data_IF_057588470259
#
_entry.id   IF_057588470259
#
_cell.length_a   1.000
_cell.length_b   1.000
_cell.length_c   1.000
_cell.angle_alpha   90.00
_cell.angle_beta   90.00
_cell.angle_gamma   90.00
#
_symmetry.space_group_name_H-M   'P 1'
#
loop_
_entity.id
_entity.type
_entity.pdbx_description
1 polymer ?
#
# COMPACT_ATOMS: atom_id res chain seq x y z
N UNK A 1 3.00 -7.99 -9.39
CA UNK A 1 2.59 -8.75 -8.50
C UNK A 1 3.45 -8.98 -7.61
N UNK A 2 3.50 -8.94 -6.45
CA UNK A 2 4.25 -9.54 -5.64
C UNK A 2 3.87 -10.51 -4.47
N UNK A 3 4.33 -10.96 -3.85
CA UNK A 3 3.63 -12.04 -2.63
C UNK A 3 4.36 -12.09 -1.66
N UNK A 4 5.51 -11.36 -1.57
CA UNK A 4 7.10 -11.89 -0.55
C UNK A 4 7.14 -13.18 -0.53
N UNK A 5 7.09 -14.17 -1.00
CA UNK A 5 7.09 -15.35 -0.41
C UNK A 5 8.47 -15.69 -0.77
N UNK A 6 9.57 -15.50 -1.45
CA UNK A 6 10.72 -15.64 -2.01
C UNK A 6 12.35 -15.05 -0.55
N UNK A 7 10.84 -14.28 0.14
CA UNK A 7 12.35 -13.97 1.65
C UNK A 7 13.42 -13.05 1.39
N UNK A 8 13.09 -12.28 0.20
CA UNK A 8 13.96 -11.46 0.13
C UNK A 8 13.59 -10.13 -0.76
N UNK A 9 14.01 -8.80 -0.69
CA UNK A 9 13.15 -7.61 -1.29
C UNK A 9 13.69 -7.71 -2.48
N UNK A 10 12.86 -7.38 -3.43
CA UNK A 10 13.55 -7.53 -4.75
C UNK A 10 14.18 -6.37 -5.64
N UNK A 11 15.34 -6.31 -6.49
CA UNK A 11 16.07 -5.17 -6.67
C UNK A 11 15.40 -3.97 -7.35
N UNK A 12 13.80 -4.61 -8.14
CA UNK A 12 12.68 -3.58 -8.22
C UNK A 12 12.15 -2.79 -7.58
N UNK A 13 12.29 -2.75 -6.04
CA UNK A 13 11.98 -2.01 -5.30
C UNK A 13 13.16 -0.89 -4.46
N UNK A 14 12.97 -0.26 -4.61
CA UNK A 14 13.31 1.49 -4.06
C UNK A 14 12.93 1.73 -2.46
N UNK A 15 14.18 2.32 -1.78
CA UNK A 15 13.38 3.21 -0.29
C UNK A 15 13.77 4.46 -0.46
N UNK A 16 12.64 5.16 -0.40
CA UNK A 16 12.60 6.90 -0.32
C UNK A 16 12.21 7.67 1.17
N UNK A 17 12.66 8.58 1.21
CA UNK A 17 12.48 9.28 2.58
C UNK A 17 13.28 8.94 3.14
N UNK A 18 12.95 8.44 4.70
CA UNK A 18 13.38 8.10 5.84
C UNK A 18 13.06 6.78 5.34
N UNK A 19 13.69 5.15 5.16
CA UNK A 19 14.01 4.45 4.54
C UNK A 19 13.08 3.74 5.44
N UNK A 20 13.38 3.75 7.06
CA UNK A 20 13.21 2.88 8.28
C UNK A 20 13.72 1.38 8.20
N UNK A 21 13.13 0.54 8.25
CA UNK A 21 13.44 -0.92 8.66
C UNK A 21 12.33 -1.45 7.83
N UNK A 22 12.97 -2.18 6.81
CA UNK A 22 11.64 -3.17 5.80
C UNK A 22 12.23 -4.61 6.00
N UNK A 23 11.71 -5.48 6.46
CA UNK A 23 12.43 -6.96 6.40
C UNK A 23 10.51 -8.16 5.31
N UNK A 24 11.72 -8.57 4.74
CA UNK A 24 10.89 -9.46 3.83
C UNK A 24 10.76 -10.62 4.24
N UNK A 25 9.90 -11.57 4.94
CA UNK A 25 9.75 -12.60 5.89
C UNK A 25 8.65 -13.49 6.00
N UNK A 26 8.09 -14.88 6.08
CA UNK A 26 7.72 -15.53 5.98
C UNK A 26 6.05 -15.23 5.32
N UNK A 27 6.63 -15.12 3.90
CA UNK A 27 5.37 -14.41 3.07
C UNK A 27 4.58 -13.04 3.03
N UNK A 28 5.54 -12.06 3.62
CA UNK A 28 4.91 -10.69 4.04
C UNK A 28 6.23 -9.31 3.57
N UNK A 29 6.27 -8.39 3.30
CA UNK A 29 6.72 -7.62 3.50
C UNK A 29 6.35 -6.55 4.82
N UNK A 30 7.48 -6.26 5.69
CA UNK A 30 7.17 -5.28 6.91
C UNK A 30 7.75 -4.06 7.32
N UNK A 31 7.21 -2.95 7.35
CA UNK A 31 8.09 -2.15 7.84
C UNK A 31 8.27 -1.95 9.38
N UNK A 32 9.25 -2.22 10.22
CA UNK A 32 8.96 -2.59 11.43
C UNK A 32 10.22 -1.24 12.41
N UNK A 33 10.31 -0.48 11.57
CA UNK A 33 11.29 0.90 12.23
C UNK A 33 10.49 1.90 11.56
N UNK A 34 9.82 2.54 11.46
CA UNK A 34 9.77 3.93 11.14
C UNK A 34 10.69 4.84 11.37
N UNK A 35 10.67 6.07 11.14
CA UNK A 35 11.64 7.07 11.53
C UNK A 35 10.48 8.17 11.92
N UNK A 36 10.43 8.86 13.53
CA UNK A 36 9.70 9.68 13.53
C UNK A 36 9.29 10.87 12.92
N UNK A 37 8.00 11.29 12.41
CA UNK A 37 8.20 12.82 11.97
C UNK A 37 7.71 12.47 10.28
N UNK A 38 8.16 11.39 9.97
CA UNK A 38 7.90 11.37 8.30
C UNK A 38 7.21 9.78 8.10
N UNK A 39 6.66 9.75 6.66
CA UNK A 39 6.66 8.63 6.16
C UNK A 39 7.49 7.65 5.18
N UNK A 40 7.15 6.35 5.85
CA UNK A 40 8.47 5.41 4.91
C UNK A 40 8.02 5.36 3.67
N UNK A 41 8.60 5.01 2.47
CA UNK A 41 8.19 4.29 1.41
C UNK A 41 9.24 2.94 0.82
N UNK A 42 8.68 1.92 0.60
CA UNK A 42 8.98 1.23 -0.64
C UNK A 42 8.62 1.25 -2.11
N UNK A 43 9.16 1.74 -2.83
CA UNK A 43 8.45 2.29 -3.87
C UNK A 43 8.98 1.13 -5.33
N UNK A 44 8.23 0.82 -5.94
CA UNK A 44 8.67 0.14 -7.23
C UNK A 44 9.09 1.13 -8.36
N UNK A 45 10.76 0.70 -8.76
CA UNK A 45 11.32 1.04 -9.46
C UNK A 45 10.44 1.84 -10.78
N UNK A 46 10.66 2.56 -11.60
CA UNK A 46 9.82 2.67 -12.56
C UNK A 46 8.81 3.99 -12.57
N UNK A 47 8.07 4.50 -13.72
CA UNK A 47 7.21 5.34 -13.41
C UNK A 47 5.85 4.70 -13.89
N UNK A 48 4.73 4.55 -13.74
CA UNK A 48 3.28 4.47 -13.88
C UNK A 48 2.38 5.31 -14.80
N UNK A 49 2.04 5.17 -15.52
CA UNK A 49 0.93 6.23 -16.54
C UNK A 49 0.12 5.72 -15.95
N UNK A 50 -1.02 7.02 -16.11
CA UNK A 50 -2.75 6.92 -15.90
C UNK A 50 -3.42 6.37 -16.78
N UNK A 51 -4.54 5.74 -16.91
CA UNK A 51 -4.87 5.29 -15.09
C UNK A 51 -4.08 3.98 -15.15
N UNK A 52 -4.03 3.92 -13.55
CA UNK A 52 -3.37 2.76 -12.97
C UNK A 52 -4.60 2.19 -11.84
N UNK A 53 -4.61 0.82 -11.39
CA UNK A 53 -5.06 0.95 -10.21
C UNK A 53 -3.92 -0.04 -9.43
N UNK A 54 -3.75 0.20 -7.89
CA UNK A 54 -2.87 -0.76 -6.97
C UNK A 54 -3.87 -1.53 -6.16
N UNK A 55 -3.92 -2.53 -5.38
CA UNK A 55 -4.54 -3.18 -4.56
C UNK A 55 -2.84 -4.15 -3.91
N UNK A 56 -3.79 -4.45 -2.24
CA UNK A 56 -2.24 -4.48 -1.37
C UNK A 56 -3.36 -5.40 -0.58
N UNK A 57 -2.87 -6.51 -0.02
CA UNK A 57 -3.01 -6.94 1.43
C UNK A 57 -2.34 -6.28 2.23
N UNK A 58 -2.78 -5.41 3.46
CA UNK A 58 -2.34 -4.66 4.56
C UNK A 58 -2.89 -5.35 5.86
N UNK A 59 -2.02 -5.15 6.72
CA UNK A 59 -2.17 -5.60 8.65
C UNK A 59 -1.26 -4.75 8.99
N UNK A 60 -1.74 -4.18 10.35
CA UNK A 60 -1.74 -2.73 10.86
C UNK A 60 -0.89 -3.57 12.29
N UNK A 61 0.32 -4.67 12.38
CA UNK A 61 0.50 -4.45 13.72
C UNK A 61 1.05 -4.10 14.89
N UNK A 62 1.25 -2.84 14.91
CA UNK A 62 1.36 -2.02 15.85
C UNK A 62 1.05 -0.83 15.42
N UNK A 63 -0.09 -0.04 16.07
CA UNK A 63 -0.05 1.86 15.86
C UNK A 63 0.75 2.65 16.50
N UNK A 64 0.99 3.74 15.89
CA UNK A 64 2.14 4.76 16.16
C UNK A 64 0.80 5.24 16.85
N UNK A 65 1.48 6.92 17.57
CA UNK A 65 0.77 7.96 18.17
C UNK A 65 0.45 9.30 17.32
N UNK A 66 -0.75 10.05 17.50
CA UNK A 66 -1.31 11.22 16.89
C UNK A 66 -1.17 11.45 15.77
N UNK A 67 -1.17 12.06 15.07
CA UNK A 67 -1.76 12.22 13.63
C UNK A 67 -0.92 11.72 12.54
N UNK A 68 0.45 11.06 13.22
CA UNK A 68 1.07 10.15 12.12
C UNK A 68 1.22 9.28 12.03
N UNK A 69 0.13 8.36 12.62
CA UNK A 69 -0.07 7.03 12.67
C UNK A 69 -0.91 7.20 11.62
N UNK A 70 -0.16 6.87 9.98
CA UNK A 70 -1.16 6.50 9.02
C UNK A 70 0.18 5.18 8.45
N UNK A 71 -0.78 4.69 7.45
CA UNK A 71 0.13 3.49 6.76
C UNK A 71 -0.95 3.11 5.14
N UNK A 72 -0.38 2.95 4.08
CA UNK A 72 -1.38 2.41 3.10
C UNK A 72 -0.32 2.33 1.54
N UNK A 73 -0.93 3.20 0.50
CA UNK A 73 -0.60 2.90 -0.80
C UNK A 73 0.10 4.83 -1.14
N UNK A 74 0.80 4.70 -1.74
CA UNK A 74 1.86 5.76 -2.52
C UNK A 74 1.60 5.75 -4.19
N UNK A 75 1.39 7.22 -4.67
CA UNK A 75 1.16 7.41 -6.27
C UNK A 75 1.52 8.75 -6.60
N UNK A 76 2.00 8.60 -8.05
CA UNK A 76 2.84 9.89 -8.46
C UNK A 76 3.82 10.04 -7.70
N UNK A 77 4.13 9.16 -6.70
CA UNK A 77 6.01 9.32 -5.89
C UNK A 77 7.15 9.95 -6.84
N UNK A 78 7.40 11.36 -6.40
CA UNK A 78 8.81 11.71 -6.98
C UNK A 78 9.93 10.78 -6.65
N UNK A 79 10.61 10.50 -7.63
CA UNK A 79 11.87 9.65 -7.42
C UNK A 79 12.80 10.27 -6.54
N UNK A 80 13.01 11.19 -6.35
CA UNK A 80 14.03 12.38 -5.79
C UNK A 80 13.56 11.49 -4.21
N UNK A 81 12.68 12.11 -3.81
CA UNK A 81 12.25 12.59 -2.10
C UNK A 81 10.47 11.68 -1.82
N UNK A 82 10.00 10.94 -3.00
CA UNK A 82 8.72 10.59 -2.67
C UNK A 82 7.72 11.14 -2.30
N UNK A 83 7.79 12.44 -2.76
CA UNK A 83 6.24 13.30 -2.27
C UNK A 83 5.60 13.11 -3.37
N UNK A 84 4.19 13.29 -2.74
CA UNK A 84 3.25 13.06 -3.99
C UNK A 84 1.72 12.57 -3.63
N UNK A 85 0.94 11.62 -3.43
CA UNK A 85 -0.03 11.28 -3.17
C UNK A 85 -0.12 10.06 -2.44
N UNK A 86 -0.82 9.92 -1.39
CA UNK A 86 -1.13 8.57 -0.98
C UNK A 86 -2.22 7.73 -0.36
N UNK A 87 -2.81 7.09 -1.02
CA UNK A 87 -4.27 6.26 0.03
C UNK A 87 -4.07 5.80 1.31
N UNK A 88 -4.43 6.22 2.75
CA UNK A 88 -3.88 5.43 3.74
C UNK A 88 -5.28 5.51 4.48
N UNK A 89 -4.87 4.40 5.57
CA UNK A 89 -5.44 4.05 6.69
C UNK A 89 -5.15 5.43 8.12
N UNK A 90 -5.69 6.06 8.39
CA UNK A 90 -5.27 7.36 9.57
C UNK A 90 -6.22 6.65 10.70
N UNK A 91 -5.06 6.05 12.02
CA UNK A 91 -5.42 5.48 13.05
C UNK A 91 -6.49 6.51 14.01
N UNK A 92 -5.52 7.55 14.24
CA UNK A 92 -6.06 8.88 15.05
C UNK A 92 -7.61 9.38 14.98
N UNK A 93 -7.66 9.65 13.41
CA UNK A 93 -9.07 10.15 13.18
C UNK A 93 -9.81 8.53 12.28
N UNK A 94 -9.31 7.56 12.78
CA UNK A 94 -10.65 6.26 12.74
C UNK A 94 -10.84 6.46 10.81
N UNK A 95 -10.07 6.69 9.73
CA UNK A 95 -10.70 7.31 8.91
C UNK A 95 -9.76 6.53 7.49
N UNK A 96 -10.41 6.16 6.30
CA UNK A 96 -9.57 6.23 4.74
C UNK A 96 -9.26 7.99 4.53
N UNK A 97 -8.16 8.04 3.93
CA UNK A 97 -8.31 9.36 3.45
C UNK A 97 -7.20 8.88 2.27
N UNK A 98 -7.07 9.86 0.99
CA UNK A 98 -6.47 10.57 0.08
C UNK A 98 -5.58 11.72 0.68
N UNK A 99 -3.56 12.05 0.93
CA UNK A 99 -3.09 12.41 1.29
C UNK A 99 -2.54 12.97 0.09
N UNK A 100 -2.40 14.48 0.01
CA UNK A 100 -1.32 15.18 -0.92
C UNK A 100 0.31 15.12 0.01
N UNK A 101 0.91 13.99 0.43
CA UNK A 101 2.08 14.34 0.87
C UNK A 101 2.80 14.14 0.59
N UNK A 102 4.00 15.15 1.38
CA UNK A 102 5.26 16.03 1.56
C UNK A 102 4.83 17.33 0.48
N UNK A 103 4.16 17.42 0.44
CA UNK A 103 3.33 18.58 -0.63
C UNK A 103 2.15 19.88 -0.14
N UNK A 104 1.39 19.59 0.15
CA UNK A 104 0.84 20.29 0.82
C UNK A 104 -0.14 20.10 2.53
N UNK A 105 -0.04 18.77 2.43
CA UNK A 105 -0.54 18.20 3.10
C UNK A 105 -2.39 18.32 3.62
N UNK A 106 -2.91 18.45 2.55
CA UNK A 106 -4.35 18.56 1.98
C UNK A 106 -4.80 16.85 1.97
N UNK A 107 -6.15 16.39 3.20
CA UNK A 107 -6.77 15.35 3.15
C UNK A 107 -7.85 15.19 2.33
N UNK A 108 -8.38 14.58 1.40
CA UNK A 108 -9.77 14.10 1.64
C UNK A 108 -10.22 12.28 2.06
N UNK A 109 -11.38 12.44 3.42
CA UNK A 109 -11.49 11.38 4.17
C UNK A 109 -12.88 11.01 3.81
N UNK A 110 -12.47 9.46 4.84
CA UNK A 110 -14.25 9.02 5.19
C UNK A 110 -13.86 7.85 6.30
N UNK A 111 -15.11 7.58 7.07
CA UNK A 111 -14.78 6.64 7.46
C UNK A 111 -15.45 5.18 6.65
N UNK A 112 -14.36 4.20 7.05
CA UNK A 112 -14.56 2.84 7.18
C UNK A 112 -16.30 2.10 6.68
N UNK A 113 -17.03 1.35 6.55
CA UNK A 113 -18.36 1.20 6.22
C UNK A 113 -18.24 0.07 7.76
N UNK A 114 -17.11 -0.81 7.78
CA UNK A 114 -16.86 -1.76 8.94
C UNK A 114 -16.49 -1.39 10.30
N UNK A 115 -15.92 0.18 10.21
CA UNK A 115 -15.50 0.73 11.18
C UNK A 115 -14.42 1.11 11.71
N UNK A 116 -13.09 0.38 13.24
CA UNK A 116 -12.17 1.10 12.91
C UNK A 116 -11.33 -0.14 12.53
N UNK A 117 -10.25 -0.41 11.68
CA UNK A 117 -8.78 -1.15 11.43
C UNK A 117 -8.47 -1.26 12.56
N UNK A 118 -8.94 -2.90 12.71
CA UNK A 118 -8.39 -3.71 14.18
C UNK A 118 -6.48 -4.00 13.96
N UNK A 119 -5.60 -4.20 15.05
CA UNK A 119 -4.76 -4.48 15.08
C UNK A 119 -4.25 -6.04 14.52
N UNK A 120 -3.24 -6.72 14.35
CA UNK A 120 -3.34 -7.81 13.68
C UNK A 120 -4.43 -8.65 12.60
N UNK A 121 -5.40 -8.05 12.15
CA UNK A 121 -6.51 -8.35 10.93
C UNK A 121 -6.11 -7.66 9.54
N UNK A 122 -6.16 -8.30 8.41
CA UNK A 122 -5.83 -8.62 7.30
C UNK A 122 -6.69 -7.71 6.40
N UNK A 123 -6.52 -6.91 5.96
CA UNK A 123 -7.45 -5.50 4.96
C UNK A 123 -7.44 -5.65 3.75
N UNK A 124 -8.03 -5.93 2.76
CA UNK A 124 -7.34 -5.33 1.57
C UNK A 124 -7.45 -4.10 1.27
N UNK A 125 -7.26 -3.21 0.49
CA UNK A 125 -6.94 -2.11 0.37
C UNK A 125 -6.36 -1.77 -1.60
N UNK A 126 -7.41 -1.01 -1.99
CA UNK A 126 -7.62 -0.57 -3.41
C UNK A 126 -7.35 1.09 -3.52
N UNK A 127 -7.00 1.37 -4.56
CA UNK A 127 -7.29 2.88 -5.34
C UNK A 127 -6.96 2.35 -7.00
N UNK A 128 -7.52 3.21 -7.28
CA UNK A 128 -7.71 3.51 -8.76
C UNK A 128 -7.35 4.52 -8.56
N UNK A 129 -6.35 5.34 -10.03
CA UNK A 129 -5.92 6.94 -9.63
C UNK A 129 -6.20 6.81 -11.50
N UNK A 130 -6.47 7.96 -11.84
CA UNK A 130 -6.36 8.42 -12.89
C UNK A 130 -6.63 10.17 -12.98
N UNK A 131 -6.26 10.72 -13.98
CA UNK A 131 -5.97 12.15 -14.64
C UNK A 131 -7.27 13.15 -14.17
N UNK A 132 -8.15 12.35 -13.68
CA UNK A 132 -9.26 13.35 -13.17
C UNK A 132 -9.71 13.27 -12.00
N UNK A 133 -9.50 12.15 -11.07
CA UNK A 133 -9.63 11.85 -9.66
C UNK A 133 -9.12 10.56 -9.15
N UNK A 134 -9.01 10.32 -8.15
CA UNK A 134 -8.94 9.37 -6.97
C UNK A 134 -9.82 8.28 -6.36
N UNK A 135 -9.81 7.28 -6.62
CA UNK A 135 -11.14 6.47 -5.69
C UNK A 135 -10.20 5.34 -5.15
N UNK A 136 -10.77 5.32 -3.94
CA UNK A 136 -10.37 4.24 -2.95
C UNK A 136 -11.24 2.95 -2.25
N UNK A 137 -10.40 2.20 -1.97
CA UNK A 137 -11.57 1.24 -0.86
C UNK A 137 -10.81 0.06 0.08
N UNK A 138 -11.30 0.06 1.24
CA UNK A 138 -10.46 -1.15 2.08
C UNK A 138 -12.08 -2.06 2.73
N UNK A 139 -11.71 -3.40 2.81
CA UNK A 139 -12.30 -4.20 3.39
C UNK A 139 -11.48 -5.38 3.72
N UNK A 140 -12.26 -5.88 5.05
CA UNK A 140 -11.73 -7.02 5.59
C UNK A 140 -11.12 -8.17 4.50
N UNK A 141 -10.24 -8.61 4.89
CA UNK A 141 -10.04 -9.90 4.20
C UNK A 141 -11.12 -11.10 4.66
N UNK A 142 -11.15 -11.76 3.57
CA UNK A 142 -12.15 -12.35 3.35
C UNK A 142 -13.93 -12.34 3.23
N UNK A 143 -13.91 -10.86 2.81
CA UNK A 143 -15.13 -10.70 2.69
C UNK A 143 -14.94 -9.44 1.33
N UNK A 144 -16.79 -10.20 0.84
CA UNK A 144 -16.01 -9.32 -0.16
C UNK A 144 -16.00 -8.10 -0.83
N UNK A 145 -14.99 -8.05 -1.85
CA UNK A 145 -15.17 -6.42 -2.26
C UNK A 145 -15.92 -5.97 -2.65
N UNK A 146 -16.35 -4.48 -1.63
CA UNK A 146 -17.38 -3.39 -2.19
C UNK A 146 -17.19 -3.01 -3.18
N UNK A 147 -19.05 -3.12 -4.32
CA UNK A 147 -18.91 -3.05 -5.42
C UNK A 147 -18.75 -1.57 -5.73
N UNK A 148 -18.96 -0.72 -4.56
CA UNK A 148 -18.88 0.98 -5.08
C UNK A 148 -17.48 1.21 -4.38
N UNK A 149 -16.88 2.28 -4.75
CA UNK A 149 -15.73 3.12 -4.42
C UNK A 149 -16.48 3.56 -2.72
N UNK A 150 -15.54 3.71 -1.80
CA UNK A 150 -15.38 3.89 -0.84
C UNK A 150 -15.81 5.14 0.02
N UNK A 151 -14.07 6.16 -1.17
CA UNK A 151 -13.85 6.97 -1.29
C UNK A 151 -13.51 7.55 -2.85
N UNK A 152 -14.18 8.93 -3.00
CA UNK A 152 -13.62 9.73 -4.36
C UNK A 152 -13.16 10.86 -3.93
N UNK A 153 -11.70 11.12 -4.25
CA UNK A 153 -11.25 12.47 -4.29
C UNK A 153 -11.10 13.48 -5.76
N UNK A 154 -10.93 14.37 -6.17
CA UNK A 154 -10.84 15.22 -7.10
C UNK A 154 -9.21 15.54 -6.45
N UNK A 155 -8.38 15.35 -7.90
CA UNK A 155 -7.09 16.04 -7.74
C UNK A 155 -6.91 17.62 -7.48
N UNK A 156 -8.00 18.16 -6.95
CA UNK A 156 -7.39 19.42 -6.53
C UNK A 156 -7.20 19.91 -5.05
N UNK A 157 -5.55 19.27 -4.93
CA UNK A 157 -5.14 18.68 -3.63
C UNK A 157 -4.15 20.31 -3.61
N UNK A 158 -3.85 21.39 -4.43
CA UNK A 158 -3.38 22.28 -5.07
C UNK A 158 -1.93 22.03 -5.09
N UNK A 159 -1.26 21.23 -5.46
CA UNK A 159 -0.05 21.11 -5.96
C UNK A 159 -0.10 19.73 -7.12
N UNK A 160 -0.26 20.25 -8.37
CA UNK A 160 -0.23 19.43 -9.59
C UNK A 160 1.01 18.62 -9.39
N UNK A 161 1.26 17.29 -9.41
CA UNK A 161 2.20 16.44 -10.36
C UNK A 161 2.03 16.04 -11.28
N UNK A 162 2.92 15.42 -12.05
CA UNK A 162 2.33 15.37 -13.57
C UNK A 162 1.75 13.54 -13.27
N UNK A 163 1.19 13.72 -14.17
CA UNK A 163 0.15 12.20 -14.55
C UNK A 163 0.72 10.54 -14.65
N UNK A 164 1.94 11.00 -13.92
CA UNK A 164 2.36 9.67 -13.92
C UNK A 164 3.73 9.85 -12.65
N UNK A 165 4.28 9.07 -12.27
CA UNK A 165 4.99 8.72 -11.27
C UNK A 165 5.08 7.22 -10.61
N UNK A 166 6.13 7.25 -9.74
CA UNK A 166 6.04 6.18 -8.80
C UNK A 166 5.10 5.65 -8.11
N UNK A 167 4.74 4.31 -8.04
CA UNK A 167 3.94 3.30 -6.98
C UNK A 167 4.30 3.23 -5.75
N UNK A 168 4.05 3.32 -4.42
CA UNK A 168 4.75 2.29 -3.08
C UNK A 168 3.72 2.13 -2.39
N UNK A 169 4.36 1.32 -1.38
CA UNK A 169 3.93 0.84 -0.64
C UNK A 169 4.17 1.98 1.26
N UNK A 170 3.29 2.49 1.84
CA UNK A 170 3.63 3.31 2.37
C UNK A 170 3.85 2.78 4.26
N UNK A 171 4.89 2.56 4.47
CA UNK A 171 4.99 1.96 5.48
C UNK A 171 4.53 2.56 6.90
N UNK A 172 4.25 3.51 6.91
CA UNK A 172 3.48 4.51 7.93
C UNK A 172 4.68 5.57 8.56
N UNK A 173 4.24 6.01 9.90
CA UNK A 173 5.50 6.71 10.44
C UNK A 173 4.89 6.63 12.16
N UNK A 174 5.50 7.82 12.67
CA UNK A 174 5.05 7.91 14.26
C UNK A 174 5.36 9.60 14.01
N UNK A 175 4.61 9.89 15.60
CA UNK A 175 5.13 11.11 15.89
C UNK A 175 6.32 10.98 17.51
N UNK A 176 6.39 10.33 17.48
CA UNK A 176 7.78 9.81 18.83
C UNK A 176 8.12 8.39 18.85
N UNK A 177 9.22 7.91 19.05
CA UNK A 177 9.31 6.77 19.65
C UNK A 177 9.09 7.21 21.57
N UNK A 178 8.74 5.89 21.71
CA UNK A 178 8.96 4.54 21.43
C UNK A 178 8.08 4.13 20.70
N UNK A 179 6.62 4.98 20.62
CA UNK A 179 5.61 4.79 19.85
C UNK A 179 5.90 4.29 18.41
N UNK A 180 5.15 3.79 17.73
CA UNK A 180 5.70 3.35 16.23
C UNK A 180 3.99 2.74 15.21
N UNK A 181 3.80 2.97 13.97
CA UNK A 181 3.35 2.10 13.14
C UNK A 181 4.25 1.27 12.84
N UNK A 182 4.01 -0.37 13.02
CA UNK A 182 4.42 -1.00 12.22
C UNK A 182 3.29 -1.65 11.47
N UNK A 183 3.22 -1.92 10.16
CA UNK A 183 2.74 -2.51 9.11
C UNK A 183 3.45 -3.63 8.16
N UNK A 184 2.69 -4.67 8.03
CA UNK A 184 2.99 -5.56 6.85
C UNK A 184 1.87 -5.75 5.89
N UNK A 185 2.64 -6.08 4.65
CA UNK A 185 1.65 -5.95 3.65
C UNK A 185 2.00 -7.42 2.72
N UNK A 186 1.11 -7.56 2.08
CA UNK A 186 1.17 -9.41 1.30
C UNK A 186 0.31 -8.80 0.16
N UNK A 187 0.32 -9.70 -0.88
CA UNK A 187 -0.08 -9.60 -2.56
C UNK A 187 -0.14 -8.14 -3.07
N UNK A 188 0.57 -7.80 -3.08
CA UNK A 188 0.73 -6.64 -4.05
C UNK A 188 0.83 -6.32 -5.51
N UNK A 189 -0.44 -5.77 -6.13
CA UNK A 189 -0.50 -5.62 -7.34
C UNK A 189 -0.60 -4.30 -8.04
N UNK A 190 -0.05 -3.79 -9.26
CA UNK A 190 -0.09 -2.73 -9.90
C UNK A 190 -1.17 -3.14 -11.36
N UNK A 191 -2.36 -2.71 -11.69
CA UNK A 191 -2.87 -3.01 -13.01
C UNK A 191 -2.94 -2.21 -13.80
N UNK A 192 -3.50 -2.81 -15.28
CA UNK A 192 -3.68 -1.29 -15.81
C UNK A 192 -5.42 -0.95 -15.80
N UNK A 193 -6.05 -2.23 -15.22
CA UNK A 193 -7.49 -2.15 -15.24
C UNK A 193 -7.91 -2.62 -13.89
N UNK A 194 -8.69 -1.61 -13.25
CA UNK A 194 -9.52 -1.68 -11.88
C UNK A 194 -9.97 -3.33 -12.00
N UNK A 195 -10.23 -4.14 -13.03
CA UNK A 195 -10.72 -5.30 -13.03
C UNK A 195 -9.72 -6.49 -13.07
N UNK A 196 -8.75 -5.96 -13.00
CA UNK A 196 -7.72 -7.08 -13.25
C UNK A 196 -6.87 -7.12 -11.72
N UNK A 197 -7.19 -6.28 -10.98
CA UNK A 197 -6.80 -5.85 -10.03
C UNK A 197 -7.62 -6.80 -8.76
N UNK A 198 -8.02 -7.82 -8.41
CA UNK A 198 -9.31 -8.80 -8.09
C UNK A 198 -8.56 -9.43 -7.30
N UNK A 199 -8.82 -9.22 -6.07
CA UNK A 199 -8.30 -10.41 -4.82
C UNK A 199 -8.37 -12.10 -5.68
N UNK A 200 -9.25 -12.66 -5.69
CA UNK A 200 -9.68 -14.09 -6.23
C UNK A 200 -8.56 -14.25 -7.74
N UNK A 201 -8.48 -13.37 -8.21
CA UNK A 201 -7.47 -13.28 -9.53
C UNK A 201 -6.07 -13.07 -9.12
N UNK A 202 -5.63 -12.35 -8.57
CA UNK A 202 -4.16 -11.91 -7.56
C UNK A 202 -3.96 -13.74 -6.73
N UNK A 203 -4.53 -13.94 -6.02
CA UNK A 203 -5.03 -15.26 -4.94
C UNK A 203 -4.79 -16.53 -6.20
N UNK A 204 -5.24 -16.49 -7.26
CA UNK A 204 -5.27 -17.88 -7.86
C UNK A 204 -3.89 -17.92 -8.99
N UNK A 205 -3.13 -16.34 -9.04
CA UNK A 205 -1.63 -16.75 -9.81
C UNK A 205 -0.89 -16.93 -8.80
N UNK A 206 -0.85 -16.28 -7.24
CA UNK A 206 -0.33 -17.03 -6.07
C UNK A 206 0.07 -18.83 -6.21
N UNK A 207 -1.37 -19.20 -6.29
CA UNK A 207 -1.67 -20.76 -6.31
C UNK A 207 -0.48 -21.87 -7.55
N UNK A 208 -1.28 -20.66 -8.76
CA UNK A 208 -0.35 -21.33 -9.89
C UNK A 208 1.22 -21.46 -9.42
N UNK A 209 1.48 -20.42 -9.57
CA UNK A 209 3.12 -20.14 -9.07
C UNK A 209 3.70 -21.15 -8.17
N UNK A 210 2.81 -21.63 -6.91
CA UNK A 210 3.53 -22.46 -6.08
C UNK A 210 3.25 -23.95 -6.55
N UNK A 211 2.38 -24.40 -7.15
CA UNK A 211 2.23 -25.69 -7.86
C UNK A 211 2.97 -25.69 -8.86
N UNK A 212 3.42 -25.13 -9.53
CA UNK A 212 5.08 -24.87 -10.68
C UNK A 212 6.36 -25.13 -10.12
N UNK A 213 6.14 -24.41 -8.76
CA UNK A 213 7.87 -24.69 -7.72
C UNK A 213 7.40 -25.73 -7.25
N UNK A 214 6.61 -25.98 -6.99
CA UNK A 214 6.53 -27.66 -6.08
C UNK A 214 6.68 -29.09 -7.19
N UNK A 215 6.26 -28.92 -8.48
CA UNK A 215 6.15 -29.70 -9.59
C UNK A 215 7.87 -29.30 -10.26
N UNK A 216 8.35 -28.52 -10.02
CA UNK A 216 9.75 -28.47 -10.49
C UNK A 216 10.84 -28.91 -9.08
N UNK A 217 9.77 -28.58 -8.00
CA UNK A 217 11.09 -29.45 -6.94
C UNK A 217 10.84 -31.09 -7.17
N UNK A 218 9.67 -31.46 -7.27
CA UNK A 218 9.76 -33.05 -7.36
C UNK A 218 10.63 -33.92 -8.54
N UNK A 219 10.42 -32.81 -9.64
CA UNK A 219 10.93 -33.34 -10.84
C UNK A 219 12.96 -33.23 -10.67
N UNK A 220 13.16 -32.37 -9.83
CA UNK A 220 15.01 -32.92 -9.57
C UNK A 220 15.31 -34.04 -8.50
N UNK A 221 14.12 -34.37 -7.90
CA UNK A 221 14.98 -35.32 -6.43
C UNK A 221 14.30 -37.09 -7.10
N UNK A 222 14.44 -37.07 -8.67
CA UNK A 222 15.09 -38.14 -8.57
C UNK A 222 15.90 -38.42 -10.43
#
# INVERSE_FOLDING_TARGET
>A
YDNFDDGKIDKKYEFKNHPGKWVEKGGVISQTEPKPGDHTYLVMAGDFDEPHTSIVQIRVDEWGDGDLARCGLGFRLDPADASGYAFLIHHFLTNMEFLNDHLAWKQNDTKPPFGVIKTGEWYWMKAEISDKKFTGKIWPDGEKEPKKWLLESKLDFGGLRPASGQVGLNGGSSAALPAKTVVSFDNWAICEKASECDPDVILAVEATSKLSTTWGKIKTSY
#
